data_IF_009476152173
#
_entry.id   IF_009476152173
#
_cell.length_a   1.000
_cell.length_b   1.000
_cell.length_c   1.000
_cell.angle_alpha   90.00
_cell.angle_beta   90.00
_cell.angle_gamma   90.00
#
_symmetry.space_group_name_H-M   'P 1'
#
loop_
_entity.id
_entity.type
_entity.pdbx_description
1 polymer ?
#
# COMPACT_ATOMS: atom_id res chain seq x y z
N UNK A 1 -39.28 -13.24 21.17
CA UNK A 1 -37.67 -13.00 20.48
C UNK A 1 -36.98 -12.70 21.92
N UNK A 2 -36.15 -13.16 22.92
CA UNK A 2 -35.38 -13.03 24.04
C UNK A 2 -34.31 -11.78 24.19
N UNK A 3 -34.20 -11.37 25.11
CA UNK A 3 -33.43 -10.28 25.03
C UNK A 3 -31.76 -10.37 24.46
N UNK A 4 -31.47 -12.02 24.37
CA UNK A 4 -29.76 -12.42 24.08
C UNK A 4 -29.81 -12.05 22.53
N UNK A 5 -31.52 -12.41 21.93
CA UNK A 5 -31.80 -12.37 20.56
C UNK A 5 -31.39 -11.14 19.84
N UNK A 6 -32.04 -9.95 20.56
CA UNK A 6 -32.12 -8.74 20.54
C UNK A 6 -30.41 -8.31 20.36
N UNK A 7 -29.72 -8.56 21.28
CA UNK A 7 -28.37 -8.10 21.52
C UNK A 7 -27.45 -8.40 20.24
N UNK A 8 -27.81 -10.09 19.81
CA UNK A 8 -26.72 -10.66 18.98
C UNK A 8 -27.28 -9.98 17.83
N UNK A 9 -28.43 -9.37 17.44
CA UNK A 9 -29.14 -8.70 16.11
C UNK A 9 -28.31 -7.30 15.75
N UNK A 10 -28.49 -6.83 17.46
CA UNK A 10 -27.38 -5.20 16.89
C UNK A 10 -26.04 -4.96 16.80
N UNK A 11 -25.47 -6.40 17.51
CA UNK A 11 -24.07 -6.45 17.38
C UNK A 11 -23.50 -6.98 16.04
N UNK A 12 -24.21 -7.76 15.08
CA UNK A 12 -24.39 -8.37 13.51
C UNK A 12 -24.63 -7.32 12.82
N UNK A 13 -25.81 -6.50 13.16
CA UNK A 13 -26.29 -5.48 12.20
C UNK A 13 -24.70 -4.15 12.71
N UNK A 14 -24.50 -4.03 14.08
CA UNK A 14 -23.05 -3.38 13.85
C UNK A 14 -21.34 -3.47 13.48
N UNK A 15 -21.72 -5.02 13.23
CA UNK A 15 -20.57 -5.69 12.30
C UNK A 15 -20.90 -5.61 10.73
N UNK A 16 -21.40 -5.99 10.22
CA UNK A 16 -22.15 -5.54 8.78
C UNK A 16 -22.16 -3.63 8.81
N UNK A 17 -22.04 -2.78 8.86
CA UNK A 17 -22.52 -1.70 9.24
C UNK A 17 -20.75 -0.96 9.52
N UNK A 18 -19.84 -1.55 10.29
CA UNK A 18 -18.16 -1.51 10.00
C UNK A 18 -17.60 -1.71 9.32
N UNK A 19 -18.26 -2.88 8.16
CA UNK A 19 -17.34 -3.38 7.06
C UNK A 19 -17.60 -2.26 5.34
N UNK A 20 -18.27 -0.86 5.85
CA UNK A 20 -18.58 -0.04 4.83
C UNK A 20 -17.27 0.69 5.07
N UNK A 21 -16.84 0.64 3.42
CA UNK A 21 -15.66 1.67 2.85
C UNK A 21 -16.54 3.20 2.41
N UNK A 22 -16.19 4.04 3.42
CA UNK A 22 -16.83 5.50 3.07
C UNK A 22 -15.69 6.31 3.92
N UNK A 23 -15.65 7.34 3.68
CA UNK A 23 -15.02 8.79 4.07
C UNK A 23 -15.04 9.26 4.78
N UNK A 24 -16.26 8.60 5.58
CA UNK A 24 -16.77 9.04 7.27
C UNK A 24 -16.79 7.62 8.35
N UNK A 25 -16.20 6.46 8.06
CA UNK A 25 -16.24 5.34 8.31
C UNK A 25 -14.83 4.43 8.95
N UNK A 26 -14.76 3.54 9.55
CA UNK A 26 -13.47 2.70 9.72
C UNK A 26 -12.69 2.77 8.78
N UNK A 27 -12.93 2.47 7.51
CA UNK A 27 -12.06 2.22 6.40
C UNK A 27 -12.38 3.87 5.18
N UNK A 28 -11.10 4.56 5.24
CA UNK A 28 -11.15 5.56 4.47
C UNK A 28 -10.03 5.09 3.20
N UNK A 29 -10.81 5.05 1.82
CA UNK A 29 -9.80 4.41 0.36
C UNK A 29 -9.47 5.66 -0.80
N UNK A 30 -8.66 6.20 -1.18
CA UNK A 30 -8.62 7.58 -2.13
C UNK A 30 -7.34 6.86 -3.02
N UNK A 31 -7.54 7.33 -4.34
CA UNK A 31 -6.73 6.25 -5.39
C UNK A 31 -6.55 8.04 -6.11
N UNK A 32 -5.46 8.07 -6.48
CA UNK A 32 -4.58 9.21 -6.99
C UNK A 32 -3.98 8.57 -8.56
N UNK A 33 -3.48 9.31 -9.22
CA UNK A 33 -2.44 9.36 -10.80
C UNK A 33 -1.91 10.32 -11.02
N UNK A 34 -0.87 10.11 -11.64
CA UNK A 34 -0.44 10.73 -12.07
C UNK A 34 0.06 10.14 -13.60
N UNK A 35 1.31 10.56 -14.24
CA UNK A 35 1.34 10.34 -16.10
C UNK A 35 2.00 8.55 -15.95
N UNK A 36 2.63 8.31 -15.05
CA UNK A 36 3.21 7.09 -14.75
C UNK A 36 2.88 6.07 -13.94
N UNK A 37 1.85 6.56 -12.89
CA UNK A 37 1.57 6.08 -12.11
C UNK A 37 0.15 5.68 -10.90
N UNK A 38 -0.33 4.64 -10.79
CA UNK A 38 -1.74 4.98 -9.95
C UNK A 38 -1.02 5.11 -8.36
N UNK A 39 -1.72 5.75 -7.57
CA UNK A 39 -1.59 5.34 -5.80
C UNK A 39 -2.89 5.37 -5.32
N UNK A 40 -3.15 4.34 -4.22
CA UNK A 40 -3.78 4.68 -3.40
C UNK A 40 -3.44 4.41 -2.18
N UNK A 41 -4.31 5.00 -1.44
CA UNK A 41 -4.12 5.51 0.27
C UNK A 41 -4.86 4.81 0.86
N UNK A 42 -5.33 4.18 1.94
CA UNK A 42 -6.23 3.40 2.59
C UNK A 42 -5.36 3.71 4.07
N UNK A 43 -6.31 4.55 4.90
CA UNK A 43 -6.46 4.32 6.50
C UNK A 43 -7.77 3.50 6.75
N UNK A 44 -7.54 2.84 7.48
CA UNK A 44 -8.41 1.82 8.40
C UNK A 44 -8.21 1.64 9.81
N UNK A 45 -9.32 2.21 10.54
CA UNK A 45 -9.32 2.12 11.80
C UNK A 45 -10.41 0.85 12.60
N UNK A 46 -9.94 0.13 13.92
CA UNK A 46 -10.98 -1.87 13.89
C UNK A 46 -9.88 -2.38 14.03
N UNK A 47 -11.01 -3.54 13.46
CA UNK A 47 -10.36 -4.84 12.10
C UNK A 47 -10.37 -4.87 10.38
N UNK A 48 -9.06 -5.05 10.14
CA UNK A 48 -8.69 -4.88 9.13
C UNK A 48 -8.07 -6.43 8.78
N UNK A 49 -8.48 -7.16 7.70
CA UNK A 49 -7.86 -7.82 6.64
C UNK A 49 -7.82 -7.59 5.40
N UNK A 50 -6.36 -7.64 5.35
CA UNK A 50 -5.01 -7.47 3.86
C UNK A 50 -5.88 -9.04 3.18
N UNK A 51 -6.13 -9.45 1.69
CA UNK A 51 -6.25 -10.35 1.22
C UNK A 51 -4.84 -10.71 0.02
N UNK A 52 -4.56 -8.95 -0.46
CA UNK A 52 -3.46 -8.52 -1.65
C UNK A 52 -2.41 -9.88 -0.98
N UNK A 53 -1.83 -9.76 -1.88
CA UNK A 53 -0.03 -10.97 -1.91
C UNK A 53 0.72 -9.77 -0.88
N UNK A 54 0.53 -8.98 -1.52
CA UNK A 54 1.40 -7.94 -0.74
C UNK A 54 2.13 -7.78 0.28
N UNK A 55 0.58 -7.23 0.95
CA UNK A 55 0.42 -7.24 2.33
C UNK A 55 -0.69 -8.01 3.27
N UNK A 56 -0.89 -9.76 2.80
CA UNK A 56 -1.82 -10.54 3.13
C UNK A 56 -1.32 -10.31 4.84
N UNK A 57 -2.63 -10.58 5.51
CA UNK A 57 -3.06 -10.61 6.77
C UNK A 57 -3.79 -9.80 7.74
N UNK A 58 -4.12 -9.39 9.51
CA UNK A 58 -5.10 -9.05 10.07
C UNK A 58 -4.70 -8.62 10.65
N UNK A 59 -5.35 -7.15 10.87
CA UNK A 59 -4.57 -6.19 12.01
C UNK A 59 -5.85 -5.56 12.94
N UNK A 60 -5.40 -5.53 13.74
CA UNK A 60 -7.01 -4.97 14.68
C UNK A 60 -5.95 -3.82 15.29
N UNK A 61 -6.30 -2.57 15.19
CA UNK A 61 -6.00 -1.48 15.56
C UNK A 61 -6.50 -0.52 14.83
N UNK A 62 -5.49 0.43 14.23
CA UNK A 62 -4.84 1.40 12.86
C UNK A 62 -4.15 0.76 11.44
N UNK A 63 -4.66 0.70 10.95
CA UNK A 63 -3.52 -0.08 9.22
C UNK A 63 -3.84 1.31 8.72
N UNK A 64 -2.59 2.25 7.86
CA UNK A 64 -2.12 2.63 6.78
C UNK A 64 -1.53 2.15 5.74
N UNK A 65 -2.26 2.24 4.58
CA UNK A 65 -1.51 1.55 3.49
C UNK A 65 -1.30 2.99 2.16
N UNK A 66 0.08 3.03 2.00
CA UNK A 66 0.43 3.47 0.26
C UNK A 66 0.99 2.44 -0.53
N UNK A 67 -0.45 2.28 -1.51
CA UNK A 67 0.31 1.41 -3.11
C UNK A 67 0.73 2.39 -3.83
N UNK A 68 1.69 1.86 -4.97
CA UNK A 68 2.26 2.53 -6.17
C UNK A 68 2.20 1.52 -7.07
N UNK A 69 1.59 1.66 -8.00
CA UNK A 69 0.99 0.95 -8.76
C UNK A 69 1.09 1.58 -10.64
N UNK A 70 2.40 0.43 -11.50
CA UNK A 70 2.58 1.12 -13.02
C UNK A 70 1.46 1.53 -13.66
N UNK A 71 1.18 2.35 -14.54
CA UNK A 71 0.52 2.39 -15.53
C UNK A 71 1.50 1.78 -16.62
N UNK A 72 0.49 0.48 -16.62
CA UNK A 72 1.11 -0.18 -17.94
C UNK A 72 1.32 0.74 -19.33
N UNK A 73 2.04 1.21 -19.63
CA UNK A 73 2.37 1.33 -21.01
C UNK A 73 2.40 0.13 -22.09
N UNK A 74 1.45 -0.21 -23.14
CA UNK A 74 2.08 -1.75 -23.43
C UNK A 74 3.60 -1.21 -23.76
N UNK A 75 4.03 -2.36 -23.59
CA UNK A 75 5.66 -2.38 -24.23
C UNK A 75 6.23 -1.29 -23.93
N UNK A 76 6.23 -0.79 -22.79
CA UNK A 76 7.08 0.10 -22.53
C UNK A 76 8.20 -0.51 -20.83
N UNK A 77 9.26 -0.80 -21.53
CA UNK A 77 10.86 -0.97 -20.57
C UNK A 77 10.66 0.41 -19.97
N UNK A 78 9.93 0.64 -18.76
CA UNK A 78 10.34 1.57 -17.92
C UNK A 78 11.68 1.64 -17.37
N UNK A 79 12.90 2.42 -17.89
CA UNK A 79 13.78 2.53 -17.78
C UNK A 79 13.84 2.91 -16.48
N UNK A 80 14.92 3.03 -15.40
CA UNK A 80 14.54 2.48 -13.85
C UNK A 80 15.12 4.39 -13.73
N UNK A 81 14.96 5.33 -14.74
CA UNK A 81 15.43 6.73 -14.75
C UNK A 81 13.81 7.02 -14.41
N UNK A 82 13.07 6.60 -14.46
CA UNK A 82 11.20 6.87 -15.13
C UNK A 82 10.89 6.46 -13.51
N UNK A 83 11.04 4.97 -13.19
CA UNK A 83 11.19 4.75 -11.99
C UNK A 83 11.34 5.88 -10.95
N UNK A 84 12.30 6.38 -10.31
CA UNK A 84 13.14 7.32 -9.83
C UNK A 84 13.65 8.36 -10.45
N UNK A 85 12.72 8.76 -11.32
CA UNK A 85 11.81 10.41 -11.58
C UNK A 85 11.64 10.75 -10.40
N UNK A 86 11.87 11.43 -9.54
CA UNK A 86 11.48 12.27 -8.99
C UNK A 86 10.59 12.88 -9.28
N UNK A 87 9.10 12.40 -8.83
CA UNK A 87 7.96 13.11 -8.97
C UNK A 87 7.35 14.72 -9.25
N UNK A 88 7.90 14.77 -11.01
CA UNK A 88 8.33 16.69 -11.08
C UNK A 88 7.34 17.22 -10.92
N UNK A 89 5.91 16.44 -10.59
CA UNK A 89 5.22 17.76 -10.37
C UNK A 89 4.26 16.52 -8.57
N UNK A 90 4.61 17.13 -7.30
CA UNK A 90 3.76 16.28 -6.46
C UNK A 90 2.33 16.30 -6.95
N UNK A 91 1.36 17.01 -7.84
CA UNK A 91 0.44 16.25 -9.22
C UNK A 91 0.02 15.30 -9.08
N UNK A 92 -0.27 14.36 -7.74
CA UNK A 92 -1.20 13.46 -8.13
C UNK A 92 -2.45 13.85 -8.01
N UNK A 93 -3.43 13.85 -9.10
CA UNK A 93 -4.91 14.06 -8.78
C UNK A 93 -5.81 12.92 -8.67
N UNK A 94 -6.60 13.22 -7.55
CA UNK A 94 -7.50 12.40 -7.23
C UNK A 94 -8.33 12.07 -7.75
N UNK A 95 -8.47 10.63 -8.33
CA UNK A 95 -9.65 9.98 -9.44
C UNK A 95 -10.93 9.32 -8.27
N UNK A 96 -11.61 8.82 -9.17
CA UNK A 96 -12.92 8.38 -8.88
C UNK A 96 -12.63 6.74 -8.83
N UNK A 97 -12.49 5.71 -7.57
CA UNK A 97 -12.82 4.17 -8.11
C UNK A 97 -13.56 3.98 -9.40
N UNK A 98 -13.83 3.95 -9.70
CA UNK A 98 -14.82 3.85 -11.18
C UNK A 98 -13.60 3.54 -12.53
N UNK A 99 -12.62 4.54 -11.99
CA UNK A 99 -11.42 4.69 -13.15
C UNK A 99 -10.18 3.78 -13.58
N UNK A 100 -10.20 2.84 -12.24
CA UNK A 100 -8.70 2.38 -12.44
C UNK A 100 -8.97 0.95 -11.89
N UNK A 101 -8.66 -0.11 -13.20
CA UNK A 101 -9.00 -1.53 -12.31
C UNK A 101 -7.36 -2.23 -12.23
N UNK A 102 -7.31 -1.98 -10.73
CA UNK A 102 -5.80 -2.16 -9.98
C UNK A 102 -5.96 -4.04 -9.90
N UNK A 103 -6.78 -4.48 -9.89
CA UNK A 103 -7.36 -6.07 -9.53
C UNK A 103 -5.98 -6.99 -10.20
N UNK A 104 -5.76 -6.39 -11.13
CA UNK A 104 -4.80 -7.43 -11.41
C UNK A 104 -3.39 -6.64 -11.77
N UNK A 105 -2.67 -5.60 -11.36
CA UNK A 105 -1.73 -4.45 -10.99
C UNK A 105 -1.23 -5.15 -9.60
N UNK A 106 -0.01 -5.22 -9.39
CA UNK A 106 1.10 -5.57 -8.26
C UNK A 106 1.37 -4.08 -8.07
N UNK A 107 1.37 -3.80 -7.00
CA UNK A 107 2.27 -2.75 -6.41
C UNK A 107 3.86 -2.70 -6.27
N UNK A 108 4.78 -2.07 -7.40
CA UNK A 108 6.22 -2.06 -7.69
C UNK A 108 6.52 -1.21 -6.35
N UNK A 109 5.69 -0.15 -5.46
CA UNK A 109 6.63 0.30 -4.18
C UNK A 109 5.00 0.29 -3.07
N UNK A 110 5.22 0.19 -1.98
CA UNK A 110 4.46 0.00 -0.79
C UNK A 110 4.97 0.79 0.34
N UNK A 111 4.16 1.47 1.30
CA UNK A 111 4.38 1.82 2.77
C UNK A 111 3.16 1.15 3.63
N UNK A 112 3.40 0.92 4.67
CA UNK A 112 2.59 0.21 5.95
C UNK A 112 3.02 0.83 7.07
N UNK A 113 1.61 1.38 7.57
CA UNK A 113 1.81 1.55 9.00
C UNK A 113 1.43 1.09 9.63
N UNK A 114 1.47 0.12 10.77
CA UNK A 114 -0.01 -0.68 11.19
C UNK A 114 0.49 -0.61 13.06
N UNK A 115 -0.66 -0.31 13.81
CA UNK A 115 -1.01 -0.10 14.92
C UNK A 115 -2.20 -0.68 15.96
N UNK A 116 -1.27 -1.93 16.70
CA UNK A 116 -2.16 -2.72 17.36
C UNK A 116 -1.56 -3.65 17.55
N UNK A 117 -2.13 -4.90 17.25
CA UNK A 117 -2.46 -6.44 16.99
C UNK A 117 -2.68 -6.79 15.73
N UNK A 118 -1.24 -7.57 14.99
CA UNK A 118 -1.09 -8.06 13.69
C UNK A 118 -0.98 -8.99 13.71
N UNK A 119 -1.25 -9.99 12.22
CA UNK A 119 -1.12 -11.74 12.23
C UNK A 119 -0.43 -10.83 10.93
N UNK A 120 0.41 -11.72 10.55
CA UNK A 120 1.21 -11.43 9.01
C UNK A 120 0.84 -12.96 8.10
N UNK A 121 1.09 -12.98 6.93
CA UNK A 121 0.79 -14.09 5.91
C UNK A 121 1.33 -13.57 4.85
N UNK A 122 2.07 -12.94 4.73
CA UNK A 122 2.71 -12.20 3.27
C UNK A 122 3.99 -12.91 3.26
N UNK A 123 4.83 -12.47 1.66
CA UNK A 123 5.85 -13.27 1.57
C UNK A 123 6.99 -12.48 2.09
N UNK A 124 6.51 -11.33 2.43
CA UNK A 124 7.94 -10.65 3.75
C UNK A 124 8.11 -11.14 4.96
N UNK A 125 6.77 -11.23 5.65
CA UNK A 125 6.90 -11.57 6.98
C UNK A 125 5.36 -12.69 7.38
N UNK A 126 5.72 -13.57 8.00
CA UNK A 126 4.96 -14.53 8.22
C UNK A 126 4.58 -14.62 10.50
N UNK A 127 3.54 -14.35 10.81
CA UNK A 127 3.68 -14.37 11.92
C UNK A 127 2.64 -13.47 13.09
N UNK A 128 2.72 -13.19 14.65
CA UNK A 128 1.70 -12.09 14.92
C UNK A 128 2.93 -11.01 16.00
N UNK A 129 2.36 -10.44 15.48
CA UNK A 129 3.38 -8.10 16.27
C UNK A 129 2.06 -8.20 16.83
N UNK A 130 3.09 -7.46 18.06
CA UNK A 130 1.80 -6.16 18.90
C UNK A 130 3.09 -4.47 18.65
N UNK A 131 2.27 -3.71 18.75
CA UNK A 131 2.62 -2.63 19.31
C UNK A 131 2.46 -1.70 17.40
N UNK A 132 3.54 -0.82 17.17
CA UNK A 132 3.81 0.46 16.01
C UNK A 132 4.95 -0.58 14.87
N UNK A 133 4.24 -1.15 13.99
CA UNK A 133 5.56 -1.46 12.79
C UNK A 133 4.90 -0.60 11.80
N UNK A 134 6.09 0.02 11.63
CA UNK A 134 6.19 0.98 9.64
C UNK A 134 7.26 -0.01 8.45
N UNK A 135 7.02 0.12 7.38
CA UNK A 135 7.47 -0.94 6.13
C UNK A 135 7.12 0.22 5.05
N UNK A 136 8.50 0.29 4.83
CA UNK A 136 8.57 0.57 3.35
C UNK A 136 8.90 -0.42 2.26
N UNK A 137 8.76 -0.74 1.20
CA UNK A 137 8.98 -1.85 0.49
C UNK A 137 8.91 -1.44 -0.77
N UNK A 138 9.89 -1.47 -1.60
CA UNK A 138 9.85 -1.44 -2.92
C UNK A 138 10.40 -2.59 -3.73
N UNK A 139 9.95 -3.26 -4.38
CA UNK A 139 9.65 -4.19 -5.37
C UNK A 139 10.46 -3.66 -6.79
N UNK A 140 11.94 -4.31 -7.48
CA UNK A 140 13.05 -4.30 -8.46
C UNK A 140 12.52 -5.45 -9.26
N UNK A 141 12.65 -5.03 -10.52
CA UNK A 141 12.65 -5.95 -11.51
C UNK A 141 13.76 -7.56 -11.23
N UNK A 142 13.07 -8.14 -11.58
CA UNK A 142 14.00 -9.80 -10.99
C UNK A 142 15.43 -9.80 -12.42
N UNK A 143 15.46 -8.60 -13.78
CA UNK A 143 17.04 -8.29 -14.48
C UNK A 143 17.11 -7.46 -13.81
N UNK A 144 17.04 -6.86 -13.31
CA UNK A 144 17.61 -5.80 -12.65
C UNK A 144 19.24 -5.89 -12.23
N UNK A 145 20.16 -5.25 -13.27
CA UNK A 145 21.53 -5.20 -12.92
C UNK A 145 21.93 -3.60 -12.63
N UNK A 146 22.37 -3.91 -11.18
CA UNK A 146 22.98 -2.66 -11.09
C UNK A 146 22.19 -2.23 -9.02
N UNK A 147 23.19 -1.16 -8.57
CA UNK A 147 22.80 -0.53 -7.44
C UNK A 147 21.76 0.13 -7.43
N UNK A 148 21.17 -0.09 -5.93
CA UNK A 148 19.79 0.59 -5.89
C UNK A 148 20.28 1.42 -4.40
N UNK A 149 20.61 2.63 -4.95
CA UNK A 149 20.85 3.50 -3.26
C UNK A 149 19.79 4.41 -2.83
N UNK A 150 19.11 4.45 -1.54
CA UNK A 150 18.66 4.86 -0.47
C UNK A 150 19.34 5.29 0.58
N UNK A 151 19.14 6.90 0.18
CA UNK A 151 20.02 8.04 1.29
C UNK A 151 19.10 8.89 1.52
N UNK A 152 19.10 8.56 3.09
CA UNK A 152 17.93 9.24 4.16
C UNK A 152 19.01 10.89 4.93
N UNK A 153 18.67 11.62 4.52
CA UNK A 153 19.39 12.57 4.98
C UNK A 153 19.05 13.37 6.28
N UNK A 154 19.63 14.11 7.24
CA UNK A 154 19.40 14.48 8.41
C UNK A 154 18.27 15.20 9.00
N UNK A 155 17.31 15.97 8.08
CA UNK A 155 16.01 16.22 7.39
C UNK A 155 14.98 15.33 7.63
N UNK A 156 15.53 13.33 7.27
CA UNK A 156 14.53 13.02 6.92
C UNK A 156 14.14 12.57 5.10
N UNK A 157 14.40 13.66 4.54
CA UNK A 157 14.50 13.99 3.67
C UNK A 157 14.60 12.27 2.66
N UNK A 158 14.48 11.10 1.72
CA UNK A 158 14.75 10.26 1.17
C UNK A 158 15.21 10.11 -0.26
N UNK A 159 16.13 10.17 -0.65
CA UNK A 159 16.69 9.96 -1.89
C UNK A 159 16.71 9.01 -2.27
N UNK A 160 15.99 8.81 -3.62
CA UNK A 160 16.55 7.19 -4.27
C UNK A 160 17.55 7.61 -5.37
N UNK A 161 18.19 6.77 -5.84
CA UNK A 161 19.08 6.25 -7.01
C UNK A 161 19.22 5.24 -7.47
N UNK A 162 19.81 5.06 -8.64
CA UNK A 162 20.48 3.94 -9.56
C UNK A 162 21.68 3.91 -9.99
N UNK A 163 22.22 3.04 -9.63
CA UNK A 163 23.83 3.18 -9.95
C UNK A 163 23.96 1.80 -11.49
N UNK A 164 23.86 2.31 -12.49
CA UNK A 164 23.96 0.62 -13.29
C UNK A 164 25.52 -0.11 -12.99
N UNK A 165 25.69 -1.16 -13.77
CA UNK A 165 26.95 -1.70 -13.91
C UNK A 165 28.00 -0.76 -14.18
N UNK A 166 28.81 -0.51 -13.50
CA UNK A 166 30.16 -0.13 -13.53
C UNK A 166 30.96 -0.86 -14.94
N UNK A 167 30.58 -0.20 -16.45
CA UNK A 167 31.52 -0.93 -16.98
C UNK A 167 32.86 -1.38 -16.82
N UNK A 168 33.14 -2.57 -16.89
CA UNK A 168 34.37 -3.15 -16.49
C UNK A 168 35.56 -2.52 -17.70
N UNK A 169 36.11 -1.74 -17.65
CA UNK A 169 37.45 -1.16 -18.53
C UNK A 169 37.95 -2.66 -18.61
#
# INVERSE_FOLDING_TARGET
>A
MTQKQYLLIYLLIMLITGCAINDAGLTKLRYFENGTSYMTTQKTWGGFISTHHSDRGLTLGRAERIKVYPKLVNNAQLPIDQFLQQVDSNDFVEISNKETNLENLQPFAWIEKNYGLMFHANPVKIGFSAGIESRNVLRVPLDFNGTFIINRDQNGTVKAGVQGELQRQ
#
